data_IF_893655706745
#
_entry.id   IF_893655706745
#
_cell.length_a   1.000
_cell.length_b   1.000
_cell.length_c   1.000
_cell.angle_alpha   90.00
_cell.angle_beta   90.00
_cell.angle_gamma   90.00
#
_symmetry.space_group_name_H-M   'P 1'
#
loop_
_entity.id
_entity.type
_entity.pdbx_description
1 polymer ?
#
# COMPACT_ATOMS: atom_id res chain seq x y z
N UNK A 1 -18.88 11.88 9.77
CA UNK A 1 -18.23 12.32 8.74
C UNK A 1 -18.25 11.21 7.99
N UNK A 2 -17.81 10.73 6.84
CA UNK A 2 -17.30 10.04 5.82
C UNK A 2 -16.34 10.44 5.72
N UNK A 3 -15.09 9.64 5.90
CA UNK A 3 -14.01 9.45 5.29
C UNK A 3 -13.54 9.44 3.64
N UNK A 4 -14.52 9.08 2.58
CA UNK A 4 -14.97 9.16 1.78
C UNK A 4 -15.22 10.71 0.74
N UNK A 5 -14.81 10.74 -0.11
CA UNK A 5 -15.31 11.84 -1.25
C UNK A 5 -16.63 11.33 -1.87
N UNK A 6 -16.57 9.98 -2.37
CA UNK A 6 -17.93 10.02 -3.53
C UNK A 6 -18.65 9.07 -2.29
N UNK A 7 -19.81 9.13 -2.50
CA UNK A 7 -20.97 8.35 -2.24
C UNK A 7 -20.94 6.89 -2.27
N UNK A 8 -21.33 5.51 -1.78
CA UNK A 8 -21.37 4.57 -1.63
C UNK A 8 -21.75 3.90 -3.19
N UNK A 9 -22.52 4.54 -3.67
CA UNK A 9 -23.69 4.21 -5.21
C UNK A 9 -22.84 4.99 -6.10
N UNK A 10 -22.03 6.12 -5.82
CA UNK A 10 -21.25 6.61 -7.06
C UNK A 10 -19.95 5.85 -7.01
N UNK A 11 -19.10 5.46 -5.86
CA UNK A 11 -17.96 4.65 -5.44
C UNK A 11 -18.04 3.19 -6.31
N UNK A 12 -19.36 2.19 -6.18
CA UNK A 12 -19.80 0.95 -6.63
C UNK A 12 -19.91 1.96 -8.42
N UNK A 13 -20.17 2.49 -8.83
CA UNK A 13 -20.47 2.85 -10.49
C UNK A 13 -19.24 3.07 -10.92
N UNK A 14 -18.05 3.94 -10.20
CA UNK A 14 -16.92 4.11 -11.14
C UNK A 14 -16.13 2.94 -10.98
N UNK A 15 -16.44 2.21 -9.96
CA UNK A 15 -15.59 1.03 -9.36
C UNK A 15 -15.97 -0.60 -10.64
N UNK A 16 -17.09 -0.59 -10.50
CA UNK A 16 -17.88 -1.23 -11.87
C UNK A 16 -17.36 -0.76 -12.96
N UNK A 17 -17.55 0.57 -13.74
CA UNK A 17 -17.10 1.00 -14.98
C UNK A 17 -15.43 1.07 -15.12
N UNK A 18 -14.70 1.03 -13.80
CA UNK A 18 -13.00 0.51 -13.95
C UNK A 18 -13.03 -1.03 -14.70
N UNK A 19 -13.39 -1.83 -13.94
CA UNK A 19 -13.45 -3.55 -13.66
C UNK A 19 -13.75 -4.07 -15.55
N UNK A 20 -15.05 -2.83 -16.34
CA UNK A 20 -15.62 -3.06 -17.60
C UNK A 20 -14.63 -2.53 -18.29
N UNK A 21 -13.54 -1.54 -18.18
CA UNK A 21 -12.76 -1.11 -19.08
C UNK A 21 -11.39 -1.66 -18.76
N UNK A 22 -11.07 -2.77 -17.89
CA UNK A 22 -10.13 -3.46 -17.74
C UNK A 22 -10.41 -4.82 -18.21
N UNK A 23 -11.61 -5.00 -19.08
CA UNK A 23 -12.00 -6.19 -19.50
C UNK A 23 -12.11 -7.43 -18.58
N UNK A 24 -12.40 -6.86 -17.01
CA UNK A 24 -12.68 -7.82 -15.86
C UNK A 24 -14.05 -7.76 -15.42
N UNK A 25 -14.54 -9.51 -15.12
CA UNK A 25 -15.58 -9.37 -14.67
C UNK A 25 -15.28 -10.06 -12.85
N UNK A 26 -16.19 -9.47 -12.06
CA UNK A 26 -16.13 -9.64 -10.52
C UNK A 26 -17.75 -10.38 -10.47
N UNK A 27 -17.02 -11.84 -9.21
CA UNK A 27 -17.72 -11.92 -8.09
C UNK A 27 -17.51 -11.63 -6.94
N UNK A 28 -19.09 -11.17 -6.16
CA UNK A 28 -18.46 -10.79 -4.88
C UNK A 28 -19.88 -12.25 -3.78
N UNK A 29 -19.63 -11.54 -2.59
CA UNK A 29 -19.81 -12.55 -1.82
C UNK A 29 -19.56 -12.00 -0.11
N UNK A 30 -20.82 -12.03 0.16
CA UNK A 30 -21.23 -12.07 2.22
C UNK A 30 -20.25 -13.06 2.61
N UNK A 31 -19.55 -13.03 3.34
CA UNK A 31 -18.94 -13.93 4.14
C UNK A 31 -19.31 -14.18 5.80
N UNK A 32 -20.36 -12.99 6.28
CA UNK A 32 -20.75 -12.99 7.35
C UNK A 32 -22.37 -12.77 6.98
N UNK A 33 -23.24 -13.00 7.79
CA UNK A 33 -24.47 -12.75 8.44
C UNK A 33 -24.53 -11.47 8.30
N UNK A 34 -23.78 -10.93 9.16
CA UNK A 34 -23.76 -9.39 9.31
C UNK A 34 -23.64 -8.31 8.53
N UNK A 35 -22.96 -9.35 7.21
CA UNK A 35 -22.29 -8.23 6.11
C UNK A 35 -21.29 -7.30 5.95
N UNK A 36 -20.79 -7.36 7.60
CA UNK A 36 -19.33 -7.17 7.93
C UNK A 36 -18.03 -7.10 6.78
N UNK A 37 -18.03 -8.17 6.33
CA UNK A 37 -16.59 -9.38 5.84
C UNK A 37 -17.60 -9.36 4.35
N UNK A 38 -16.72 -8.94 2.92
CA UNK A 38 -17.00 -9.64 1.44
C UNK A 38 -15.85 -9.96 1.46
N UNK A 39 -16.10 -10.87 0.21
CA UNK A 39 -14.71 -11.11 -0.88
C UNK A 39 -14.93 -10.75 -2.19
N UNK A 40 -13.96 -10.63 -2.69
CA UNK A 40 -14.19 -10.38 -4.59
C UNK A 40 -13.31 -11.19 -5.34
N UNK A 41 -13.52 -11.54 -6.27
CA UNK A 41 -12.75 -12.27 -6.87
C UNK A 41 -12.90 -11.46 -8.41
N UNK A 42 -11.89 -11.70 -9.35
CA UNK A 42 -11.79 -10.78 -10.60
C UNK A 42 -11.40 -12.06 -11.66
N UNK A 43 -11.93 -12.40 -12.73
CA UNK A 43 -11.82 -13.03 -13.56
C UNK A 43 -11.46 -12.26 -14.96
N UNK A 44 -11.12 -12.88 -16.26
CA UNK A 44 -10.20 -12.10 -17.62
C UNK A 44 -11.52 -12.55 -18.23
N UNK A 45 -11.23 -12.17 -19.42
CA UNK A 45 -12.50 -12.90 -20.88
C UNK A 45 -12.45 -14.49 -20.65
N UNK A 46 -11.15 -15.05 -20.45
CA UNK A 46 -10.89 -16.15 -20.48
C UNK A 46 -11.58 -17.46 -19.43
N UNK A 47 -12.45 -16.46 -17.63
CA UNK A 47 -12.79 -16.96 -16.86
C UNK A 47 -11.59 -17.55 -16.02
N UNK A 48 -10.37 -16.98 -16.65
CA UNK A 48 -9.17 -17.44 -15.53
C UNK A 48 -9.15 -16.21 -14.15
N UNK A 49 -9.41 -16.97 -13.03
CA UNK A 49 -8.75 -15.88 -11.54
C UNK A 49 -7.77 -15.40 -11.77
N UNK A 50 -7.92 -14.08 -11.96
CA UNK A 50 -6.64 -13.14 -12.17
C UNK A 50 -6.25 -12.40 -10.46
N UNK A 51 -7.45 -12.08 -9.72
CA UNK A 51 -6.89 -11.71 -8.40
C UNK A 51 -8.12 -11.82 -7.62
N UNK A 52 -7.85 -11.11 -6.33
CA UNK A 52 -8.96 -11.20 -5.20
C UNK A 52 -8.52 -10.22 -4.22
N UNK A 53 -10.05 -10.01 -3.50
CA UNK A 53 -9.61 -8.63 -2.41
C UNK A 53 -10.81 -8.90 -1.32
N UNK A 54 -10.63 -8.36 -0.04
CA UNK A 54 -11.09 -8.43 1.14
C UNK A 54 -11.94 -7.29 1.72
N UNK A 55 -13.16 -6.97 1.70
CA UNK A 55 -13.75 -5.87 2.48
C UNK A 55 -14.01 -5.68 3.56
N UNK A 56 -14.11 -5.00 4.53
CA UNK A 56 -14.30 -5.22 5.64
C UNK A 56 -15.07 -3.49 6.08
N UNK A 57 -16.09 -3.93 7.26
CA UNK A 57 -17.47 -2.68 7.90
C UNK A 57 -18.18 -2.61 6.82
N UNK A 58 -19.13 -1.59 6.67
CA UNK A 58 -20.21 -1.08 6.79
C UNK A 58 -20.66 -1.44 5.00
N UNK A 59 -19.97 -1.01 4.51
CA UNK A 59 -19.44 -0.91 2.59
C UNK A 59 -18.59 -1.82 2.34
N UNK A 60 -18.62 -3.58 3.03
CA UNK A 60 -17.88 -4.35 2.81
C UNK A 60 -17.37 -4.58 1.38
N UNK A 61 -18.60 -5.02 0.55
CA UNK A 61 -18.64 -5.52 -0.62
C UNK A 61 -17.74 -4.10 -1.78
N UNK A 62 -18.21 -2.77 -1.69
CA UNK A 62 -17.30 -2.26 -2.20
C UNK A 62 -15.55 -2.27 -1.53
N UNK A 63 -15.37 -2.20 -0.66
CA UNK A 63 -14.29 -2.72 -0.17
C UNK A 63 -13.36 -3.97 -0.89
N UNK A 64 -14.21 -5.09 -0.91
CA UNK A 64 -13.38 -5.94 -1.65
C UNK A 64 -13.18 -6.08 -2.93
N UNK A 65 -14.25 -5.26 -3.47
CA UNK A 65 -14.02 -4.69 -4.95
C UNK A 65 -13.17 -4.01 -4.90
N UNK A 66 -12.81 -2.64 -4.05
CA UNK A 66 -11.58 -1.90 -4.53
C UNK A 66 -10.47 -2.31 -4.16
N UNK A 67 -10.22 -3.04 -3.31
CA UNK A 67 -8.94 -4.25 -2.87
C UNK A 67 -8.47 -5.19 -3.95
N UNK A 68 -9.12 -5.67 -5.12
CA UNK A 68 -9.53 -6.40 -5.90
C UNK A 68 -8.54 -5.91 -7.44
N UNK A 69 -9.31 -4.55 -7.31
CA UNK A 69 -8.71 -4.09 -8.44
C UNK A 69 -7.02 -3.43 -8.29
N UNK A 70 -6.87 -3.06 -6.70
CA UNK A 70 -5.55 -2.16 -5.82
C UNK A 70 -4.75 -3.97 -6.55
N UNK A 71 -5.30 -4.76 -6.21
CA UNK A 71 -4.36 -6.24 -6.05
C UNK A 71 -4.09 -6.08 -7.57
N UNK A 72 -4.76 -6.14 -8.93
CA UNK A 72 -4.65 -6.54 -9.71
C UNK A 72 -3.61 -5.80 -10.41
N UNK A 73 -3.96 -4.01 -10.21
CA UNK A 73 -3.11 -2.86 -10.79
C UNK A 73 -1.68 -2.86 -10.37
N UNK A 74 -1.25 -3.64 -9.09
CA UNK A 74 -0.07 -3.97 -8.44
C UNK A 74 1.11 -4.63 -8.93
N UNK A 75 -0.03 -5.66 -9.66
CA UNK A 75 0.46 -6.96 -10.51
C UNK A 75 1.03 -7.08 -11.91
N UNK A 76 0.59 -5.79 -12.40
CA UNK A 76 0.52 -5.87 -13.98
C UNK A 76 2.01 -5.08 -14.31
N UNK A 77 2.78 -5.45 -15.24
CA UNK A 77 3.60 -4.88 -16.10
C UNK A 77 3.63 -3.70 -16.66
N UNK A 78 4.92 -3.07 -16.15
CA UNK A 78 4.58 -1.52 -16.69
C UNK A 78 4.42 -1.34 -18.31
N UNK A 79 3.72 -0.35 -18.52
CA UNK A 79 2.91 -0.53 -19.66
C UNK A 79 4.27 0.78 -20.25
N UNK A 80 5.36 0.21 -20.98
CA UNK A 80 5.87 1.40 -21.70
C UNK A 80 7.20 1.13 -22.03
N UNK A 81 8.50 1.12 -22.49
CA UNK A 81 9.82 1.07 -22.21
C UNK A 81 10.02 1.08 -21.06
N UNK A 82 10.48 0.47 -20.23
CA UNK A 82 11.22 0.24 -18.77
C UNK A 82 12.51 1.39 -18.62
N UNK A 83 12.70 1.90 -17.76
CA UNK A 83 13.21 3.02 -17.25
C UNK A 83 14.37 2.18 -16.38
N UNK A 84 15.70 2.24 -16.72
CA UNK A 84 16.73 1.35 -16.63
C UNK A 84 17.70 2.44 -16.00
N UNK A 85 18.23 1.91 -14.83
CA UNK A 85 19.31 2.71 -14.10
C UNK A 85 20.44 1.70 -13.52
N UNK A 86 21.67 1.92 -13.05
CA UNK A 86 22.56 1.43 -12.61
C UNK A 86 22.31 1.85 -11.45
N UNK A 87 22.45 0.62 -9.79
CA UNK A 87 22.63 0.58 -9.00
C UNK A 87 23.37 1.96 -8.16
N UNK A 88 24.23 2.45 -8.55
CA UNK A 88 24.98 3.79 -8.15
C UNK A 88 24.37 5.08 -8.25
N UNK A 89 23.56 4.99 -9.45
CA UNK A 89 22.75 6.05 -10.12
C UNK A 89 21.24 6.29 -8.99
N UNK A 90 20.99 4.76 -8.73
CA UNK A 90 19.64 4.72 -7.89
C UNK A 90 19.79 5.06 -6.24
N UNK A 91 21.38 5.00 -6.10
CA UNK A 91 21.35 4.96 -4.62
C UNK A 91 21.99 6.66 -4.28
N UNK A 92 22.28 7.29 -5.16
CA UNK A 92 22.44 8.45 -5.55
C UNK A 92 22.01 9.99 -5.56
N UNK A 93 20.28 9.37 -5.57
CA UNK A 93 19.43 10.06 -5.62
C UNK A 93 19.12 11.22 -4.78
N UNK A 94 18.76 12.68 -4.97
CA UNK A 94 18.80 13.68 -4.03
C UNK A 94 17.23 13.00 -2.30
N UNK A 95 16.38 12.00 -2.98
CA UNK A 95 15.28 11.86 -2.75
C UNK A 95 15.78 10.68 -1.26
N UNK A 96 16.41 10.27 -2.13
CA UNK A 96 16.94 9.19 -1.00
C UNK A 96 17.95 9.29 -0.23
N UNK A 97 18.53 10.53 0.11
CA UNK A 97 19.76 10.22 0.70
C UNK A 97 19.64 9.96 2.46
N UNK A 98 18.54 9.79 2.66
CA UNK A 98 18.12 9.36 3.96
C UNK A 98 17.77 7.86 4.20
N UNK A 99 17.15 7.57 3.12
CA UNK A 99 16.95 5.83 3.13
C UNK A 99 17.77 5.23 3.10
N UNK A 100 18.25 4.32 3.89
CA UNK A 100 18.97 3.25 4.20
C UNK A 100 18.88 2.10 3.42
N UNK A 101 17.68 1.91 2.24
CA UNK A 101 17.26 0.69 1.65
C UNK A 101 18.17 0.91 0.50
N UNK A 102 18.05 2.49 -0.16
CA UNK A 102 18.44 3.00 -1.42
C UNK A 102 20.05 3.19 -1.23
N UNK A 103 21.00 3.56 -0.03
CA UNK A 103 21.65 3.91 0.08
C UNK A 103 22.67 3.07 0.32
N UNK A 104 22.07 1.78 0.61
CA UNK A 104 22.46 0.58 1.00
C UNK A 104 22.93 -0.35 -0.39
N UNK A 105 22.38 -0.09 -1.78
CA UNK A 105 22.56 -0.96 -2.68
C UNK A 105 23.42 -1.47 -2.95
N UNK A 106 23.85 -2.62 -3.30
CA UNK A 106 24.96 -3.59 -3.56
C UNK A 106 25.40 -3.05 -4.44
N UNK A 107 26.16 -2.67 -5.45
CA UNK A 107 26.95 -2.14 -6.56
C UNK A 107 26.97 -3.51 -7.80
N UNK A 108 26.22 -3.60 -8.93
CA UNK A 108 25.71 -4.11 -9.60
C UNK A 108 26.29 -3.67 -11.10
N UNK A 109 26.61 -4.13 -12.50
CA UNK A 109 26.92 -3.59 -13.40
C UNK A 109 25.46 -3.90 -14.31
N UNK A 110 24.95 -4.88 -13.70
CA UNK A 110 23.41 -4.84 -14.45
C UNK A 110 22.20 -4.04 -14.08
N UNK A 111 21.42 -3.64 -15.18
CA UNK A 111 20.58 -2.28 -15.24
C UNK A 111 19.59 -2.67 -14.15
N UNK A 112 18.63 -2.15 -13.29
CA UNK A 112 17.56 -2.60 -13.06
C UNK A 112 16.47 -1.06 -13.38
N UNK A 113 15.48 -2.34 -13.84
CA UNK A 113 13.88 -1.39 -13.96
C UNK A 113 13.42 -0.30 -12.98
N UNK A 114 13.16 0.82 -13.27
CA UNK A 114 12.60 1.52 -12.15
C UNK A 114 11.19 2.37 -12.35
N UNK A 115 10.40 2.31 -11.30
CA UNK A 115 8.86 3.35 -11.68
C UNK A 115 10.07 4.73 -11.74
N UNK A 116 9.63 5.78 -12.48
CA UNK A 116 9.22 7.43 -11.88
C UNK A 116 8.47 7.72 -11.25
N UNK A 117 8.93 8.16 -10.01
CA UNK A 117 7.60 8.72 -9.14
C UNK A 117 8.14 10.12 -8.75
N UNK A 118 7.09 10.78 -8.41
CA UNK A 118 6.88 12.26 -8.28
C UNK A 118 6.57 12.26 -6.74
N UNK A 119 7.09 13.76 -6.61
CA UNK A 119 6.52 14.09 -4.64
C UNK A 119 5.05 14.72 -5.34
N UNK A 120 4.45 14.55 -3.75
CA UNK A 120 2.91 15.46 -4.18
C UNK A 120 3.00 16.26 -4.77
N UNK A 121 3.54 17.75 -4.50
CA UNK A 121 3.98 18.93 -5.37
C UNK A 121 4.33 18.98 -6.64
N UNK A 122 4.71 17.56 -7.32
CA UNK A 122 5.71 17.87 -8.72
C UNK A 122 6.55 18.09 -8.57
N UNK A 123 7.49 18.79 -7.36
CA UNK A 123 8.57 19.07 -7.25
C UNK A 123 9.88 18.39 -7.49
N UNK A 124 9.81 17.23 -6.62
CA UNK A 124 10.97 16.03 -7.18
C UNK A 124 10.46 15.10 -7.81
N UNK A 125 11.55 13.85 -8.31
CA UNK A 125 11.32 13.08 -9.11
C UNK A 125 12.30 11.90 -8.23
N UNK A 126 12.09 10.73 -8.01
CA UNK A 126 12.75 9.45 -7.48
C UNK A 126 12.22 8.03 -8.34
N UNK A 127 13.66 7.99 -9.40
CA UNK A 127 13.12 6.44 -9.71
C UNK A 127 13.90 5.18 -8.94
N UNK A 128 12.46 4.61 -8.62
CA UNK A 128 12.63 3.70 -7.16
C UNK A 128 12.47 2.24 -8.30
N UNK A 129 13.14 1.10 -7.78
CA UNK A 129 13.33 0.25 -8.29
C UNK A 129 11.77 -0.81 -8.63
N UNK A 130 11.60 -1.27 -9.32
CA UNK A 130 10.09 -1.68 -9.63
C UNK A 130 9.78 -3.38 -8.43
N UNK A 131 11.04 -3.73 -8.30
CA UNK A 131 11.42 -4.75 -7.32
C UNK A 131 10.26 -4.44 -6.21
N UNK A 132 10.52 -3.21 -5.55
CA UNK A 132 10.36 -2.62 -4.53
C UNK A 132 8.79 -2.84 -4.22
N UNK A 133 8.39 -2.33 -5.59
CA UNK A 133 6.78 -2.11 -5.23
C UNK A 133 5.67 -3.69 -5.95
N UNK A 134 6.90 -4.05 -6.90
CA UNK A 134 6.15 -5.33 -7.64
C UNK A 134 6.20 -6.87 -7.04
N UNK A 135 5.85 -7.36 -5.77
CA UNK A 135 5.81 -8.47 -4.92
C UNK A 135 5.88 -9.82 -6.20
N UNK A 136 5.07 -9.88 -6.82
CA UNK A 136 5.08 -11.31 -7.34
C UNK A 136 6.00 -11.13 -8.82
N UNK A 137 6.29 -10.12 -8.70
CA UNK A 137 7.40 -9.67 -9.55
C UNK A 137 8.84 -10.46 -9.38
N UNK A 138 9.02 -10.55 -7.80
CA UNK A 138 10.19 -11.15 -7.27
C UNK A 138 10.02 -12.54 -7.49
N UNK A 139 8.76 -13.68 -7.37
CA UNK A 139 9.52 -14.39 -7.46
C UNK A 139 10.13 -15.32 -8.46
N UNK A 140 10.74 -14.55 -9.53
CA UNK A 140 11.27 -15.67 -10.24
C UNK A 140 12.52 -14.60 -10.13
N UNK A 141 13.33 -14.08 -9.14
CA UNK A 141 14.49 -12.86 -8.72
C UNK A 141 15.28 -14.13 -8.42
N UNK A 142 14.66 -15.11 -7.47
CA UNK A 142 15.60 -16.44 -6.79
C UNK A 142 16.82 -16.90 -7.96
N UNK A 143 16.25 -17.04 -9.14
CA UNK A 143 17.13 -17.21 -10.41
C UNK A 143 18.26 -16.26 -10.87
N UNK A 144 18.14 -15.57 -10.68
CA UNK A 144 18.93 -14.11 -11.04
C UNK A 144 20.36 -13.72 -10.42
N UNK A 145 21.08 -13.76 -11.01
CA UNK A 145 22.69 -13.72 -10.26
C UNK A 145 22.59 -12.13 -9.73
N UNK A 146 22.14 -11.19 -10.22
CA UNK A 146 21.90 -10.26 -9.45
C UNK A 146 21.84 -9.51 -8.06
N UNK A 147 22.93 -9.47 -7.57
CA UNK A 147 22.78 -8.86 -6.46
C UNK A 147 22.25 -8.45 -5.43
N UNK A 148 21.77 -6.64 -6.37
CA UNK A 148 21.48 -5.60 -5.88
C UNK A 148 19.90 -6.11 -6.23
N UNK A 149 19.10 -6.82 -7.21
CA UNK A 149 18.16 -7.38 -7.09
C UNK A 149 17.02 -8.27 -6.35
N UNK A 150 18.23 -8.70 -5.84
CA UNK A 150 18.15 -9.64 -4.46
C UNK A 150 18.08 -9.12 -3.14
N UNK A 151 19.05 -8.10 -3.34
CA UNK A 151 19.08 -7.39 -2.24
C UNK A 151 17.54 -6.88 -1.63
N UNK A 152 17.14 -5.90 -3.06
CA UNK A 152 15.86 -5.32 -3.13
C UNK A 152 14.84 -6.18 -2.63
N UNK A 153 14.67 -7.74 -3.02
CA UNK A 153 13.37 -8.54 -3.18
C UNK A 153 13.13 -8.87 -1.71
N UNK A 154 14.14 -8.53 -0.86
CA UNK A 154 13.81 -8.78 0.69
C UNK A 154 13.00 -8.01 1.29
N UNK A 155 12.96 -6.27 1.10
CA UNK A 155 12.10 -5.07 0.86
C UNK A 155 10.82 -4.55 0.12
N UNK A 156 10.94 -5.75 -0.74
CA UNK A 156 9.37 -6.14 -2.19
C UNK A 156 8.06 -6.32 -0.72
N UNK A 157 7.27 -5.26 -1.28
CA UNK A 157 5.82 -5.05 -0.22
C UNK A 157 5.13 -4.67 -1.01
N UNK A 158 3.85 -4.47 -0.96
CA UNK A 158 2.38 -3.78 -1.16
C UNK A 158 2.00 -2.82 -0.29
N UNK A 159 2.89 -2.65 0.74
CA UNK A 159 2.35 -1.48 1.99
C UNK A 159 2.71 -0.15 0.54
N UNK A 160 1.76 0.53 1.54
CA UNK A 160 1.37 2.16 0.62
C UNK A 160 0.88 1.89 -0.73
N UNK A 161 0.52 0.83 -1.52
CA UNK A 161 -0.29 0.69 -3.03
C UNK A 161 -1.78 0.68 -2.86
N UNK A 162 -2.50 1.78 -3.13
CA UNK A 162 -3.63 1.68 -3.02
C UNK A 162 -4.73 2.27 -4.28
N UNK A 163 -5.96 1.56 -3.80
CA UNK A 163 -6.98 2.03 -5.27
C UNK A 163 -7.87 3.11 -4.02
N UNK A 164 -8.34 4.16 -4.98
CA UNK A 164 -9.35 5.21 -4.82
C UNK A 164 -10.31 5.64 -5.56
N UNK A 165 -11.73 5.88 -5.83
CA UNK A 165 -12.14 6.50 -6.70
C UNK A 165 -11.84 7.51 -7.56
N UNK A 166 -11.34 8.20 -6.55
CA UNK A 166 -10.27 9.70 -6.86
C UNK A 166 -8.90 9.28 -5.84
N UNK A 167 -7.76 10.78 -6.75
CA UNK A 167 -7.06 10.50 -6.96
C UNK A 167 -6.33 10.65 -4.60
N UNK A 168 -7.62 12.04 -4.33
CA UNK A 168 -7.08 12.18 -3.03
C UNK A 168 -7.49 10.69 -2.30
N UNK A 169 -8.40 9.89 -2.71
CA UNK A 169 -8.83 8.92 -1.43
C UNK A 169 -7.40 7.64 -1.49
N UNK A 170 -7.31 7.80 -2.80
CA UNK A 170 -6.33 6.80 -2.72
C UNK A 170 -5.02 7.14 -2.28
N UNK A 171 -4.52 8.54 -2.73
CA UNK A 171 -3.39 9.22 -1.63
C UNK A 171 -3.74 8.91 -0.22
N UNK A 172 -4.63 9.33 -0.15
CA UNK A 172 -5.01 9.73 1.69
C UNK A 172 -4.63 8.30 2.28
N UNK A 173 -5.79 7.16 1.29
CA UNK A 173 -5.27 5.65 2.03
C UNK A 173 -4.12 4.69 2.16
N UNK A 174 -3.26 5.06 0.81
CA UNK A 174 -2.02 4.81 0.99
C UNK A 174 -1.02 5.23 2.11
N UNK A 175 -1.26 6.32 2.64
CA UNK A 175 -0.83 7.13 3.65
C UNK A 175 -1.21 6.85 4.66
N UNK A 176 -2.48 6.62 5.02
CA UNK A 176 -2.73 6.02 5.81
C UNK A 176 -2.30 4.48 6.57
N UNK A 177 -2.06 3.62 5.59
CA UNK A 177 -1.86 2.41 5.57
C UNK A 177 -0.42 2.28 5.42
N UNK A 178 0.18 3.28 5.33
CA UNK A 178 2.23 3.51 5.90
C UNK A 178 2.53 3.37 7.34
N UNK A 179 1.16 4.73 7.27
CA UNK A 179 1.76 5.19 8.71
C UNK A 179 1.37 3.94 9.77
N UNK A 180 0.12 3.07 9.38
CA UNK A 180 -0.28 1.97 10.31
C UNK A 180 0.88 1.05 10.02
N UNK A 181 1.39 0.69 8.74
CA UNK A 181 2.45 -0.85 9.14
C UNK A 181 3.97 0.27 9.69
N UNK A 182 4.15 1.68 9.79
CA UNK A 182 5.33 2.11 10.47
C UNK A 182 4.99 2.08 11.90
N UNK A 183 3.89 2.41 12.72
CA UNK A 183 3.49 2.11 13.75
C UNK A 183 3.79 1.12 14.28
N UNK A 184 2.88 -0.30 13.68
CA UNK A 184 2.60 -1.22 13.89
C UNK A 184 4.41 -2.15 14.01
N UNK A 185 5.12 -1.86 13.27
CA UNK A 185 6.92 -2.16 13.27
C UNK A 185 7.22 -1.77 14.11
N UNK A 186 7.19 -0.53 14.48
CA UNK A 186 7.81 0.49 16.09
C UNK A 186 7.10 -0.56 17.12
N UNK A 187 5.60 -0.75 17.06
CA UNK A 187 5.21 -1.78 17.88
C UNK A 187 5.80 -3.11 18.55
N UNK A 188 6.17 -3.80 17.40
CA UNK A 188 6.44 -5.03 17.02
C UNK A 188 8.21 -4.80 17.36
N UNK A 189 8.62 -4.00 17.16
CA UNK A 189 10.37 -3.74 17.64
C UNK A 189 10.29 -3.71 18.82
N UNK A 190 9.49 -3.07 19.95
CA UNK A 190 9.15 -2.47 20.97
C UNK A 190 9.13 -3.90 21.95
N UNK A 191 8.02 -4.53 21.87
CA UNK A 191 7.80 -5.26 22.34
C UNK A 191 8.91 -6.62 22.57
N UNK A 192 9.80 -6.40 21.50
CA UNK A 192 10.80 -7.52 20.96
C UNK A 192 12.33 -6.93 21.47
N UNK A 193 11.97 -5.53 22.83
CA UNK A 193 13.42 -5.31 23.05
C UNK A 193 14.33 -4.64 21.98
N UNK A 194 14.06 -4.84 20.66
CA UNK A 194 14.75 -4.35 19.61
C UNK A 194 14.62 -2.74 19.01
N UNK A 195 14.02 -2.17 19.57
CA UNK A 195 13.03 -0.97 19.23
C UNK A 195 13.16 0.29 20.37
N UNK A 196 13.28 1.46 19.86
CA UNK A 196 12.85 2.87 20.88
C UNK A 196 11.85 2.52 21.63
N UNK A 197 11.76 2.46 23.21
CA UNK A 197 10.34 2.29 23.97
C UNK A 197 9.14 2.95 23.34
N UNK A 198 8.17 2.68 23.34
CA UNK A 198 6.58 3.42 22.75
C UNK A 198 5.89 3.86 23.73
N UNK A 199 5.78 4.50 24.08
CA UNK A 199 4.76 4.90 25.23
C UNK A 199 3.52 4.53 24.59
N UNK A 200 2.93 3.52 25.23
CA UNK A 200 1.52 3.01 24.82
C UNK A 200 0.63 3.64 25.27
N UNK A 201 -0.69 4.55 25.11
CA UNK A 201 -1.84 4.93 25.45
C UNK A 201 -2.17 3.91 26.36
N UNK A 202 -2.12 4.41 27.78
CA UNK A 202 -2.70 3.34 28.91
C UNK A 202 -4.24 4.00 29.48
N UNK A 203 -5.03 2.94 28.65
CA UNK A 203 -6.56 3.50 28.83
C UNK A 203 -7.25 3.78 30.52
N UNK A 204 -8.07 4.65 30.63
CA UNK A 204 -8.61 4.84 32.55
C UNK A 204 -8.81 3.84 32.82
N UNK A 205 -8.62 3.23 34.10
CA UNK A 205 -9.41 2.19 35.16
C UNK A 205 -10.96 2.10 34.70
N UNK A 206 -11.54 3.17 34.64
CA UNK A 206 -12.91 3.45 33.88
C UNK A 206 -13.65 3.01 33.15
N UNK A 207 -12.33 2.91 31.75
CA UNK A 207 -12.53 2.32 30.38
C UNK A 207 -12.32 1.48 30.35
N UNK A 208 -11.61 0.83 30.93
CA UNK A 208 -11.24 -0.45 31.02
C UNK A 208 -12.46 -1.10 32.03
N UNK A 209 -12.93 -1.04 32.97
CA UNK A 209 -13.90 -1.69 34.21
C UNK A 209 -15.67 -1.78 32.91
N UNK A 210 -15.81 -0.19 32.04
CA UNK A 210 -16.60 -0.79 31.01
C UNK A 210 -16.53 -1.95 29.54
N UNK A 211 -15.44 -1.52 29.43
CA UNK A 211 -14.58 -2.94 28.84
C UNK A 211 -14.97 -3.70 29.02
N UNK A 212 -14.68 -4.42 30.65
CA UNK A 212 -14.96 -5.61 31.16
C UNK A 212 -16.46 -6.15 31.85
N UNK A 213 -17.66 -5.31 31.19
CA UNK A 213 -19.02 -5.00 31.60
C UNK A 213 -19.34 -5.90 30.38
N UNK A 214 -18.92 -5.84 28.71
CA UNK A 214 -18.68 -6.86 27.77
C UNK A 214 -18.38 -7.71 27.87
N UNK A 215 -18.50 -8.99 27.65
CA UNK A 215 -17.93 -10.42 27.34
C UNK A 215 -16.73 -10.39 27.04
N UNK A 216 -15.87 -10.89 27.40
CA UNK A 216 -14.55 -10.60 26.58
C UNK A 216 -13.65 -11.07 25.62
N UNK A 217 -13.40 -10.21 25.17
CA UNK A 217 -11.78 -10.24 24.07
C UNK A 217 -10.85 -9.68 24.93
N UNK A 218 -9.68 -10.46 26.01
CA UNK A 218 -8.49 -9.99 26.27
C UNK A 218 -7.75 -9.04 25.96
N UNK A 219 -7.18 -8.53 26.94
CA UNK A 219 -5.51 -8.47 27.50
C UNK A 219 -5.24 -7.81 28.69
N UNK A 220 -4.70 -8.36 29.80
CA UNK A 220 -3.89 -7.58 31.06
C UNK A 220 -2.38 -7.48 31.21
N UNK A 221 -1.94 -6.04 31.90
CA UNK A 221 -1.50 -5.60 32.60
C UNK A 221 -0.30 -5.73 32.10
N UNK A 222 1.16 -4.67 31.89
CA UNK A 222 1.26 -3.65 32.87
C UNK A 222 2.40 -2.39 32.81
N UNK A 223 2.02 -1.39 33.26
CA UNK A 223 2.62 -0.32 33.26
C UNK A 223 4.02 -0.38 33.58
N UNK A 224 4.69 1.22 32.73
CA UNK A 224 5.55 1.90 33.30
C UNK A 224 5.48 3.30 32.42
N UNK A 225 5.65 4.59 32.43
CA UNK A 225 5.67 5.62 32.04
C UNK A 225 7.26 6.22 31.87
N UNK A 226 7.32 7.00 30.37
CA UNK A 226 7.97 8.04 30.29
C UNK A 226 8.35 8.43 29.45
N UNK A 227 7.52 9.98 29.43
CA UNK A 227 7.31 11.28 28.67
C UNK A 227 8.52 11.29 27.76
N UNK A 228 9.28 11.49 26.19
CA UNK A 228 9.70 12.29 25.56
C UNK A 228 9.12 12.16 23.56
N UNK A 229 9.52 13.85 23.28
CA UNK A 229 9.51 14.28 22.14
C UNK A 229 10.29 13.21 20.88
N UNK A 230 9.52 12.53 19.87
CA UNK A 230 9.91 11.67 18.83
C UNK A 230 10.06 13.23 17.43
N UNK A 231 11.29 13.01 17.20
CA UNK A 231 11.59 13.70 15.97
C UNK A 231 11.75 12.19 14.99
N UNK A 232 10.91 12.48 14.45
CA UNK A 232 11.29 11.52 13.23
C UNK A 232 12.04 11.59 12.09
N UNK A 233 13.20 10.56 11.77
CA UNK A 233 13.39 10.60 10.29
C UNK A 233 12.78 9.84 9.16
N UNK A 234 12.91 10.54 7.92
CA UNK A 234 12.43 10.41 6.85
C UNK A 234 12.30 9.18 6.48
N UNK A 235 11.36 7.93 6.13
CA UNK A 235 11.29 6.65 5.63
C UNK A 235 10.61 7.41 4.18
N UNK A 236 11.29 7.08 3.14
CA UNK A 236 11.08 7.42 1.86
C UNK A 236 9.52 6.93 1.51
N UNK A 237 8.29 7.14 1.71
CA UNK A 237 6.89 6.33 1.49
C UNK A 237 6.65 6.18 0.28
N UNK A 238 6.28 5.10 -0.35
CA UNK A 238 5.05 5.53 -1.69
C UNK A 238 3.72 5.10 -2.16
N UNK A 239 3.24 6.03 -2.36
CA UNK A 239 1.65 6.17 -2.72
C UNK A 239 1.57 5.57 -3.77
N UNK A 240 0.96 4.36 -4.39
CA UNK A 240 0.28 4.91 -5.79
C UNK A 240 -1.17 4.64 -6.06
N UNK A 241 -1.77 5.78 -6.70
CA UNK A 241 -3.24 5.56 -7.02
C UNK A 241 -3.81 5.57 -8.28
N UNK A 242 -4.93 5.38 -8.96
CA UNK A 242 -5.78 5.41 -10.16
C UNK A 242 -6.66 6.34 -9.90
N UNK A 243 -6.83 7.00 -10.72
CA UNK A 243 -8.28 8.11 -11.28
C UNK A 243 -8.24 7.58 -12.32
N UNK A 244 -9.81 7.72 -12.66
CA UNK A 244 -10.22 8.24 -14.39
C UNK A 244 -10.30 9.26 -14.52
N UNK A 245 -9.37 10.19 -15.63
CA UNK A 245 -9.42 11.81 -15.62
C UNK A 245 -10.83 11.90 -16.50
N UNK A 246 -11.88 12.54 -15.77
CA UNK A 246 -12.65 13.05 -16.42
C UNK A 246 -14.16 12.50 -17.69
N UNK A 247 -14.61 13.47 -17.66
CA UNK A 247 -16.06 13.39 -18.78
C UNK A 247 -14.86 13.28 -19.90
N UNK A 248 -15.21 12.28 -21.36
CA UNK A 248 -15.16 13.07 -22.42
C UNK A 248 -13.69 13.13 -22.37
N UNK A 249 -12.72 11.99 -22.71
CA UNK A 249 -11.57 11.69 -23.51
C UNK A 249 -11.43 10.00 -23.35
N UNK A 250 -10.56 9.56 -24.57
CA UNK A 250 -10.16 8.17 -24.28
C UNK A 250 -9.97 7.66 -23.45
N UNK A 251 -9.93 6.56 -22.83
CA UNK A 251 -9.36 5.93 -21.45
C UNK A 251 -7.64 6.16 -21.77
N UNK A 252 -6.86 6.64 -20.58
CA UNK A 252 -5.81 6.51 -20.38
C UNK A 252 -5.84 5.99 -18.63
N UNK A 253 -5.39 5.01 -18.62
CA UNK A 253 -5.55 4.64 -17.57
C UNK A 253 -3.71 5.64 -16.44
N UNK A 254 -4.27 6.39 -16.03
CA UNK A 254 -3.27 7.33 -15.51
C UNK A 254 -2.74 6.58 -14.10
N UNK A 255 -1.44 5.89 -14.06
CA UNK A 255 -1.03 5.29 -12.56
C UNK A 255 -0.59 6.95 -11.94
N UNK A 256 -0.81 7.21 -10.56
CA UNK A 256 -0.34 7.73 -10.15
C UNK A 256 0.50 7.06 -9.24
N UNK A 257 2.18 7.78 -9.20
CA UNK A 257 3.19 6.60 -8.26
C UNK A 257 3.74 8.39 -7.70
N UNK A 258 3.32 8.35 -6.38
CA UNK A 258 4.06 9.46 -5.74
C UNK A 258 4.62 9.00 -4.65
N UNK A 259 5.72 10.04 -3.81
CA UNK A 259 6.24 9.72 -2.79
C UNK A 259 5.58 10.31 -1.75
N UNK A 260 5.56 10.28 -0.55
CA UNK A 260 5.49 11.24 0.58
C UNK A 260 6.84 11.16 0.59
N UNK A 261 7.26 12.60 0.61
CA UNK A 261 8.54 13.02 1.19
C UNK A 261 8.57 13.69 2.37
#
# INVERSE_FOLDING_TARGET
>A
MSERELSPTEALFNIMSTLHTLGLSAVTRYTTPSKLVATAELFDDNDNLVESGAGKGPDSLIGALAESIEHFSTFQPLTGAPIRYRSDKIATQKAVTEDGIFTSLPHTENLIECFRLTSLNNNEELFAPCVLLCPKTTQNIHKDSNSALRFLSRYSSNSGIAFGCTENEALLHGAHETIERHILSLFYMTVCGLGPAMELYTPSAALLQNSAEEPPRCLGVSEQTASDHYQGRAVSLFCSGFSQSGPWSSPSFTHWLRMLA
#
